data_IF_913338978603
#
_entry.id   IF_913338978603
#
_cell.length_a   1.000
_cell.length_b   1.000
_cell.length_c   1.000
_cell.angle_alpha   90.00
_cell.angle_beta   90.00
_cell.angle_gamma   90.00
#
_symmetry.space_group_name_H-M   'P 1'
#
loop_
_entity.id
_entity.type
_entity.pdbx_description
1 polymer ?
#
# COMPACT_ATOMS: atom_id res chain seq x y z
N UNK A 1 17.62 -0.59 13.25
CA UNK A 1 16.85 0.78 13.27
C UNK A 1 15.45 0.47 13.16
N UNK A 2 14.87 1.07 14.46
CA UNK A 2 12.99 1.33 14.41
C UNK A 2 12.77 2.14 13.18
N UNK A 3 11.92 2.00 12.41
CA UNK A 3 11.39 2.61 11.89
C UNK A 3 11.22 3.96 12.00
N UNK A 4 11.11 5.03 11.45
CA UNK A 4 10.30 6.77 12.15
C UNK A 4 9.69 6.84 12.48
N UNK A 5 9.41 7.07 13.89
CA UNK A 5 7.84 6.57 14.59
C UNK A 5 7.18 8.06 13.79
N UNK A 6 6.53 7.47 12.83
CA UNK A 6 5.25 8.21 12.18
C UNK A 6 4.61 8.99 13.26
N UNK A 7 4.76 10.83 13.49
CA UNK A 7 3.95 11.78 14.53
C UNK A 7 2.94 11.30 14.75
N UNK A 8 2.79 11.39 15.98
CA UNK A 8 1.27 10.96 16.28
C UNK A 8 0.18 11.49 15.81
N UNK A 9 0.05 12.52 15.02
CA UNK A 9 -0.67 13.46 14.54
C UNK A 9 -1.16 13.09 13.03
N UNK A 10 0.18 12.50 12.68
CA UNK A 10 -0.08 11.71 11.21
C UNK A 10 -0.81 10.28 11.16
N UNK A 11 -0.19 9.79 12.10
CA UNK A 11 -1.44 8.54 12.55
C UNK A 11 -3.05 8.67 12.52
N UNK A 12 -3.21 9.97 13.57
CA UNK A 12 -4.68 9.87 13.87
C UNK A 12 -5.61 10.46 12.74
N UNK A 13 -5.10 11.68 11.96
CA UNK A 13 -5.22 11.54 10.71
C UNK A 13 -5.78 10.91 9.67
N UNK A 14 -4.52 9.93 9.40
CA UNK A 14 -5.29 8.35 8.83
C UNK A 14 -6.14 8.26 9.18
N UNK A 15 -6.14 7.28 10.46
CA UNK A 15 -7.50 6.73 11.40
C UNK A 15 -8.93 7.28 11.19
N UNK A 16 -8.80 9.14 11.03
CA UNK A 16 -9.97 9.80 11.15
C UNK A 16 -10.32 9.43 9.55
N UNK A 17 -9.31 9.10 8.22
CA UNK A 17 -10.07 9.13 7.02
C UNK A 17 -10.17 7.56 7.16
N UNK A 18 -10.03 6.53 6.96
CA UNK A 18 -9.84 5.49 7.12
C UNK A 18 -11.55 5.21 8.06
N UNK A 19 -12.37 5.89 9.28
CA UNK A 19 -13.33 6.26 9.63
C UNK A 19 -14.58 6.62 8.99
N UNK A 20 -13.97 7.72 8.18
CA UNK A 20 -14.73 8.67 7.22
C UNK A 20 -15.31 7.20 5.92
N UNK A 21 -14.13 7.35 5.56
CA UNK A 21 -14.76 6.18 3.91
C UNK A 21 -15.47 4.41 4.64
N UNK A 22 -14.84 4.66 6.07
CA UNK A 22 -16.23 3.22 7.01
C UNK A 22 -17.57 3.80 6.72
N UNK A 23 -17.56 4.85 7.51
CA UNK A 23 -18.53 5.56 7.50
C UNK A 23 -19.50 5.66 6.32
N UNK A 24 -18.88 5.73 5.76
CA UNK A 24 -19.85 6.93 4.16
C UNK A 24 -20.26 5.45 3.58
N UNK A 25 -19.44 4.52 3.36
CA UNK A 25 -19.92 3.30 2.99
C UNK A 25 -21.18 2.19 3.91
N UNK A 26 -21.41 3.19 5.31
CA UNK A 26 -22.77 2.68 6.04
C UNK A 26 -21.99 1.56 7.22
N UNK A 27 -20.91 1.05 7.20
CA UNK A 27 -20.46 -0.06 7.57
C UNK A 27 -19.86 0.19 8.90
N UNK A 28 -19.95 -0.82 10.24
CA UNK A 28 -19.60 -1.01 11.53
C UNK A 28 -18.05 -1.18 11.47
N UNK A 29 -17.66 -1.00 12.15
CA UNK A 29 -16.04 -1.31 12.32
C UNK A 29 -16.32 -3.36 12.45
N UNK A 30 -16.97 -3.61 12.81
CA UNK A 30 -16.78 -5.48 13.17
C UNK A 30 -17.17 -5.57 11.46
N UNK A 31 -18.40 -5.00 10.56
CA UNK A 31 -18.47 -5.04 9.19
C UNK A 31 -17.19 -4.88 8.42
N UNK A 32 -16.31 -3.72 8.40
CA UNK A 32 -15.59 -3.83 8.06
C UNK A 32 -14.28 -4.88 8.44
N UNK A 33 -14.11 -5.11 10.08
CA UNK A 33 -13.24 -5.67 9.63
C UNK A 33 -13.59 -7.51 9.42
N UNK A 34 -14.54 -7.74 8.94
CA UNK A 34 -14.93 -9.37 8.17
C UNK A 34 -14.21 -9.53 7.27
N UNK A 35 -13.68 -8.17 6.24
CA UNK A 35 -13.33 -8.26 5.32
C UNK A 35 -11.15 -8.59 5.45
N UNK A 36 -11.09 -8.43 7.17
CA UNK A 36 -10.25 -8.20 7.56
C UNK A 36 -10.02 -9.99 8.05
N UNK A 37 -8.62 -10.68 8.24
CA UNK A 37 -8.48 -11.85 9.12
C UNK A 37 -8.23 -11.60 10.35
N UNK A 38 -9.01 -12.46 10.67
CA UNK A 38 -8.97 -12.52 12.56
C UNK A 38 -8.30 -12.01 13.80
N UNK A 39 -6.85 -11.59 12.99
CA UNK A 39 -6.14 -10.73 13.81
C UNK A 39 -6.23 -9.13 13.79
N UNK A 40 -7.10 -9.08 12.86
CA UNK A 40 -6.77 -7.24 13.02
C UNK A 40 -7.97 -6.43 13.63
N UNK A 41 -7.86 -5.42 14.19
CA UNK A 41 -8.81 -4.52 14.57
C UNK A 41 -8.91 -3.04 14.00
N UNK A 42 -9.94 -2.64 12.96
CA UNK A 42 -9.92 -1.73 12.35
C UNK A 42 -10.21 -0.13 13.42
N UNK A 43 -10.83 -0.94 14.99
CA UNK A 43 -10.38 0.20 15.72
C UNK A 43 -9.02 1.06 16.12
N UNK A 44 -8.06 0.00 16.25
CA UNK A 44 -6.87 0.19 16.17
C UNK A 44 -6.14 1.40 15.26
N UNK A 45 -6.53 0.79 14.02
CA UNK A 45 -6.47 1.70 13.11
C UNK A 45 -7.12 3.22 13.09
N UNK A 46 -8.16 3.22 13.85
CA UNK A 46 -8.87 4.25 13.60
C UNK A 46 -8.72 5.50 14.46
N UNK A 47 -8.24 5.09 15.70
CA UNK A 47 -7.52 5.30 17.27
C UNK A 47 -6.35 6.22 16.92
N UNK A 48 -5.87 5.16 16.10
CA UNK A 48 -4.05 5.86 15.66
C UNK A 48 -2.91 5.01 16.55
N UNK A 49 -3.82 4.18 17.34
CA UNK A 49 -2.76 3.07 18.22
C UNK A 49 -2.13 2.54 17.16
N UNK A 50 -2.53 1.91 16.00
CA UNK A 50 -1.92 1.33 15.18
C UNK A 50 -1.73 2.30 13.86
N UNK A 51 -0.83 2.69 13.28
CA UNK A 51 -0.80 3.36 11.88
C UNK A 51 -1.29 2.80 10.72
N UNK A 52 -2.28 2.92 10.21
CA UNK A 52 -3.03 3.04 8.86
C UNK A 52 -1.87 3.00 7.77
N UNK A 53 -0.75 4.12 7.55
CA UNK A 53 0.04 3.57 6.39
C UNK A 53 1.34 2.27 6.97
N UNK A 54 1.13 1.48 7.87
CA UNK A 54 1.66 0.04 8.01
C UNK A 54 0.99 -1.06 7.73
N UNK A 55 -0.53 -1.08 7.39
CA UNK A 55 -1.06 -1.98 7.16
C UNK A 55 -0.18 -2.52 5.73
N UNK A 56 -0.50 -3.76 5.10
CA UNK A 56 0.18 -4.11 4.29
C UNK A 56 -0.83 -4.11 2.86
N UNK A 57 0.16 -3.92 1.77
CA UNK A 57 -0.80 -4.06 0.57
C UNK A 57 -2.10 -4.31 0.35
N UNK A 58 -1.86 -5.85 0.16
CA UNK A 58 -2.85 -6.88 0.57
C UNK A 58 -4.32 -6.57 1.36
N UNK A 59 -3.99 -6.55 2.53
CA UNK A 59 -4.60 -5.84 3.18
C UNK A 59 -5.72 -4.62 2.96
N UNK A 60 -4.87 -3.51 2.67
CA UNK A 60 -5.33 -2.17 2.09
C UNK A 60 -6.44 -2.80 0.61
N UNK A 61 -5.54 -3.54 0.01
CA UNK A 61 -6.95 -4.54 -1.06
C UNK A 61 -8.37 -4.49 -0.85
N UNK A 62 -8.03 -5.36 0.69
CA UNK A 62 -9.33 -5.91 1.07
C UNK A 62 -10.21 -5.17 1.38
N UNK A 63 -9.78 -4.21 2.37
CA UNK A 63 -10.32 -2.97 3.00
C UNK A 63 -11.00 -1.96 1.63
N UNK A 64 -10.42 -2.13 1.15
CA UNK A 64 -11.01 -1.24 -0.45
C UNK A 64 -11.83 -1.48 -1.18
N UNK A 65 -11.99 -3.45 -1.40
CA UNK A 65 -12.73 -3.94 -1.75
C UNK A 65 -14.15 -4.06 -1.15
N UNK A 66 -14.27 -4.24 0.30
CA UNK A 66 -15.16 -3.93 1.39
C UNK A 66 -16.23 -2.29 1.39
N UNK A 67 -15.47 -1.43 1.19
CA UNK A 67 -15.47 0.04 1.05
C UNK A 67 -16.34 0.28 -0.55
N UNK A 68 -15.92 -0.93 -1.55
CA UNK A 68 -16.41 -0.56 -2.45
C UNK A 68 -15.72 0.71 -3.65
N UNK A 69 -14.74 0.52 -3.13
CA UNK A 69 -13.20 1.23 -3.97
C UNK A 69 -12.11 0.78 -4.66
N UNK A 70 -11.38 1.28 -5.27
CA UNK A 70 -10.22 0.64 -6.08
C UNK A 70 -8.92 0.90 -4.95
N UNK A 71 -8.00 0.17 -4.68
CA UNK A 71 -7.00 0.20 -4.12
C UNK A 71 -6.08 1.46 -4.15
N UNK A 72 -6.29 2.27 -5.22
CA UNK A 72 -5.34 3.57 -5.77
C UNK A 72 -6.35 4.51 -4.70
N UNK A 73 -7.41 4.83 -4.85
CA UNK A 73 -8.15 6.00 -4.62
C UNK A 73 -8.21 5.55 -3.09
N UNK A 74 -8.49 3.91 -2.40
CA UNK A 74 -8.30 3.90 -0.81
C UNK A 74 -6.99 4.42 -0.30
N UNK A 75 -6.11 4.38 -0.90
CA UNK A 75 -4.70 4.36 -0.56
C UNK A 75 -4.48 6.02 -0.84
N UNK A 76 -4.83 6.46 -1.75
CA UNK A 76 -4.80 8.42 -2.14
C UNK A 76 -5.47 9.18 -0.72
N UNK A 77 -6.58 8.44 -0.70
CA UNK A 77 -7.40 8.67 0.37
C UNK A 77 -7.02 8.62 1.33
N UNK A 78 -6.77 7.64 1.96
CA UNK A 78 -6.32 7.48 3.45
C UNK A 78 -4.96 8.18 3.52
N UNK A 79 -3.79 7.96 2.80
CA UNK A 79 -2.30 8.89 2.55
C UNK A 79 -2.45 10.22 2.36
N UNK A 80 -3.58 10.42 1.72
CA UNK A 80 -3.70 11.79 1.54
C UNK A 80 -2.47 12.53 1.08
N UNK A 81 -2.36 11.74 -0.68
CA UNK A 81 -1.52 12.05 -1.22
C UNK A 81 -2.61 11.77 -2.84
N UNK A 82 -1.28 12.95 -3.87
CA UNK A 82 -1.97 13.60 -5.18
C UNK A 82 -1.93 12.08 -5.76
N UNK A 83 -2.58 12.03 -6.78
CA UNK A 83 -2.53 11.16 -8.30
C UNK A 83 -0.87 11.31 -8.72
N UNK A 84 -0.62 9.86 -9.11
CA UNK A 84 0.65 9.83 -10.06
C UNK A 84 0.92 9.20 -11.61
N UNK A 85 1.33 9.39 -12.10
CA UNK A 85 1.74 9.72 -13.40
C UNK A 85 1.47 7.39 -13.85
N UNK A 86 0.69 6.92 -13.97
CA UNK A 86 1.21 5.66 -14.51
C UNK A 86 1.58 5.47 -16.03
N UNK A 87 2.01 4.44 -15.81
CA UNK A 87 1.94 3.82 -17.59
C UNK A 87 1.23 2.22 -17.30
N UNK A 88 0.79 2.14 -18.85
CA UNK A 88 -0.30 0.29 -18.18
C UNK A 88 0.45 -0.61 -18.27
N UNK A 89 0.66 -1.30 -17.02
CA UNK A 89 0.92 -2.91 -16.97
C UNK A 89 0.65 -3.81 -18.57
N UNK A 90 1.86 -3.98 -18.60
CA UNK A 90 2.02 -5.27 -20.15
C UNK A 90 1.24 -6.60 -19.37
N UNK A 91 0.90 -7.68 -20.75
CA UNK A 91 0.54 -8.75 -20.07
C UNK A 91 2.02 -9.67 -19.29
N UNK A 92 1.63 -10.33 -18.22
CA UNK A 92 2.60 -10.67 -17.17
C UNK A 92 3.65 -9.87 -16.70
N UNK A 93 3.80 -8.74 -16.73
CA UNK A 93 4.69 -7.29 -16.84
C UNK A 93 4.76 -7.70 -14.99
N UNK A 94 5.90 -7.58 -14.37
CA UNK A 94 6.36 -8.11 -13.17
C UNK A 94 7.52 -6.76 -13.18
N UNK A 95 7.60 -6.58 -11.88
CA UNK A 95 8.35 -5.73 -10.94
C UNK A 95 10.07 -5.30 -11.83
N UNK A 96 10.32 -6.69 -12.00
CA UNK A 96 11.89 -6.65 -13.02
C UNK A 96 11.58 -6.22 -14.18
N UNK A 97 10.19 -6.60 -14.93
CA UNK A 97 10.46 -6.09 -16.67
C UNK A 97 9.96 -4.86 -16.25
N UNK A 98 9.23 -3.96 -15.74
CA UNK A 98 8.62 -2.73 -15.48
C UNK A 98 10.09 -1.93 -14.78
N UNK A 99 11.04 -2.37 -14.28
CA UNK A 99 12.15 -1.43 -14.79
C UNK A 99 12.83 -1.84 -15.50
N UNK A 100 13.16 -2.75 -16.14
CA UNK A 100 13.88 -3.13 -17.13
C UNK A 100 12.91 -1.75 -18.53
N UNK A 101 11.98 -1.74 -18.35
CA UNK A 101 10.97 -0.69 -19.90
C UNK A 101 11.40 0.20 -19.18
N UNK A 102 11.76 0.94 -17.80
CA UNK A 102 11.73 2.01 -17.48
C UNK A 102 13.44 2.32 -17.78
N UNK A 103 13.87 1.53 -18.30
CA UNK A 103 15.61 1.39 -18.39
C UNK A 103 16.48 1.72 -17.17
N UNK A 104 15.70 1.19 -15.56
CA UNK A 104 16.48 1.02 -14.41
C UNK A 104 16.60 -0.21 -14.35
N UNK A 105 17.47 -0.23 -12.96
CA UNK A 105 18.05 -1.63 -12.13
C UNK A 105 17.58 -1.52 -10.89
N UNK A 106 17.66 -2.74 -10.01
CA UNK A 106 17.29 -3.37 -8.82
C UNK A 106 18.15 -2.24 -7.94
N UNK A 107 19.07 -2.16 -8.30
CA UNK A 107 20.22 -1.36 -7.44
C UNK A 107 19.25 -0.04 -7.22
N UNK A 108 19.25 0.82 -8.43
CA UNK A 108 18.23 2.01 -8.42
C UNK A 108 17.62 2.06 -7.77
N UNK A 109 16.20 1.10 -8.04
CA UNK A 109 15.10 0.97 -7.40
C UNK A 109 15.18 1.14 -5.34
N UNK A 110 15.97 0.37 -5.44
CA UNK A 110 16.78 0.12 -4.04
C UNK A 110 17.21 1.47 -3.08
N UNK A 111 18.05 2.19 -4.02
CA UNK A 111 18.20 4.12 -3.99
C UNK A 111 17.31 4.96 -3.92
N UNK A 112 16.38 4.57 -4.44
CA UNK A 112 14.72 5.73 -4.55
C UNK A 112 13.80 5.27 -3.74
N UNK A 113 13.96 4.12 -3.46
CA UNK A 113 13.14 3.53 -2.01
C UNK A 113 13.45 3.45 -0.67
N UNK A 114 14.90 3.45 -0.63
CA UNK A 114 15.47 3.38 0.53
C UNK A 114 15.35 2.06 1.22
N UNK A 115 14.99 1.03 -0.02
CA UNK A 115 15.06 -0.58 0.55
C UNK A 115 16.20 -1.38 0.15
N UNK A 116 16.72 -2.34 1.04
CA UNK A 116 17.97 -3.16 0.27
C UNK A 116 17.88 -3.78 -0.68
N UNK A 117 18.63 -3.85 -1.40
CA UNK A 117 18.93 -4.90 -3.12
C UNK A 117 18.25 -6.22 -2.33
N UNK A 118 18.53 -6.76 -1.19
CA UNK A 118 17.92 -8.36 -0.90
C UNK A 118 16.44 -8.06 -1.03
N UNK A 119 15.78 -6.98 -0.62
CA UNK A 119 14.46 -6.53 -0.78
C UNK A 119 14.31 -6.66 -1.82
N UNK A 120 14.24 -5.84 -2.50
CA UNK A 120 14.31 -4.95 -3.96
C UNK A 120 14.06 -7.08 -4.70
N UNK A 121 15.56 -7.36 -4.98
CA UNK A 121 15.86 -8.66 -5.59
C UNK A 121 14.22 -9.54 -5.12
N UNK A 122 13.91 -10.14 -4.08
CA UNK A 122 12.79 -10.63 -3.58
C UNK A 122 11.55 -10.55 -4.20
N UNK A 123 11.22 -9.30 -4.22
CA UNK A 123 10.23 -8.79 -5.12
C UNK A 123 10.21 -9.09 -6.63
N UNK A 124 11.12 -8.86 -6.54
CA UNK A 124 11.97 -8.91 -8.03
C UNK A 124 11.36 -10.43 -8.82
N UNK A 125 11.90 -11.38 -8.34
CA UNK A 125 11.77 -12.91 -8.08
C UNK A 125 10.77 -13.49 -8.00
N UNK A 126 9.18 -12.54 -6.75
CA UNK A 126 8.57 -13.26 -6.64
C UNK A 126 8.28 -13.94 -4.89
N UNK A 127 9.96 -14.23 -4.90
CA UNK A 127 10.30 -15.01 -3.54
C UNK A 127 9.32 -13.99 -2.10
N UNK A 128 9.32 -12.45 -2.24
CA UNK A 128 7.85 -12.45 -1.81
C UNK A 128 7.25 -11.20 -1.82
N UNK A 129 5.84 -11.74 -1.94
CA UNK A 129 4.46 -10.68 -2.50
C UNK A 129 4.90 -9.56 -2.32
N UNK A 130 4.33 -8.71 -2.91
CA UNK A 130 4.36 -7.09 -2.96
C UNK A 130 3.25 -6.96 -1.80
N UNK A 131 2.28 -7.80 -2.20
CA UNK A 131 0.83 -7.62 -1.30
C UNK A 131 1.44 -7.52 0.30
N UNK A 132 2.44 -7.67 0.33
CA UNK A 132 3.15 -8.15 2.17
C UNK A 132 4.02 -6.45 1.96
N UNK A 133 4.17 -5.51 1.47
CA UNK A 133 5.02 -4.55 1.43
C UNK A 133 4.00 -3.79 2.73
N UNK A 134 3.88 -2.95 3.38
CA UNK A 134 3.30 -1.63 4.06
C UNK A 134 2.66 -0.50 2.76
N UNK A 135 1.90 0.16 3.20
CA UNK A 135 1.03 0.90 2.49
C UNK A 135 2.09 1.87 1.51
N UNK A 136 3.06 2.68 3.11
CA UNK A 136 3.46 3.57 2.30
C UNK A 136 4.58 3.09 1.25
N UNK A 137 5.42 1.61 1.75
CA UNK A 137 6.30 1.50 0.78
C UNK A 137 5.87 0.83 -0.30
N UNK A 138 4.85 -0.13 -0.27
CA UNK A 138 3.89 0.08 -1.73
C UNK A 138 4.00 1.07 -2.39
N UNK A 139 3.32 2.13 -1.64
CA UNK A 139 2.87 3.33 -2.80
C UNK A 139 4.68 3.98 -3.27
N UNK A 140 5.51 4.52 -2.40
CA UNK A 140 6.80 4.89 -2.95
C UNK A 140 7.18 3.73 -3.85
N UNK A 141 6.80 2.74 -4.24
CA UNK A 141 7.48 1.55 -5.47
C UNK A 141 6.89 1.79 -6.47
N UNK A 142 5.47 1.72 -6.17
CA UNK A 142 4.30 2.66 -7.74
C UNK A 142 4.45 3.69 -8.18
N UNK A 143 5.03 4.41 -7.04
CA UNK A 143 5.50 6.05 -7.94
C UNK A 143 6.77 6.05 -8.30
N UNK A 144 7.94 5.18 -8.12
CA UNK A 144 9.17 5.28 -8.55
C UNK A 144 8.84 4.18 -9.85
N UNK A 145 8.23 3.59 -10.19
CA UNK A 145 8.02 2.43 -11.62
C UNK A 145 6.64 3.03 -11.93
N UNK A 146 6.25 3.87 -11.68
CA UNK A 146 4.97 4.98 -12.59
C UNK A 146 3.89 3.79 -12.39
N UNK A 147 4.03 2.54 -11.68
CA UNK A 147 2.58 1.69 -11.78
C UNK A 147 1.41 2.14 -10.45
N UNK A 148 0.20 1.31 -10.69
CA UNK A 148 -0.75 1.57 -9.82
C UNK A 148 -0.78 0.73 -8.99
N UNK A 149 -0.69 0.73 -7.43
CA UNK A 149 -1.12 -0.34 -6.30
C UNK A 149 -1.90 -1.69 -7.01
N UNK A 150 -3.14 -1.42 -7.70
CA UNK A 150 -3.62 -2.80 -8.39
C UNK A 150 -2.55 -3.28 -8.94
N UNK A 151 -2.52 -2.86 -10.29
CA UNK A 151 -0.89 -3.81 -10.59
C UNK A 151 0.43 -4.39 -9.54
N UNK A 152 0.60 -3.50 -8.79
CA UNK A 152 1.88 -3.66 -7.83
C UNK A 152 1.35 -5.15 -6.87
N UNK A 153 0.02 -5.47 -7.09
CA UNK A 153 -0.72 -6.18 -5.72
C UNK A 153 -0.84 -7.33 -6.58
N UNK A 154 -0.50 -7.43 -8.10
CA UNK A 154 -0.63 -8.56 -9.23
C UNK A 154 1.01 -8.87 -9.34
N UNK A 155 1.93 -8.27 -9.30
CA UNK A 155 3.46 -8.63 -9.18
C UNK A 155 3.84 -9.47 -8.34
#
# INVERSE_FOLDING_TARGET
MKAPDTDQATRLARGRRLKTMRTAAGLSQSQLAASMSARYSVSRYETGSRDAGNMTLGMASKLATALGMDVDTFTRTLLDIPTWSTLPARRYETLKRRLRRLGHTQAWLAEQTGLTPLQVSRYATGDTYLTQLSLERATRIAQTVQADLADLAQW
#
